data_IF_535258865430
#
_entry.id   IF_535258865430
#
_cell.length_a   1.000
_cell.length_b   1.000
_cell.length_c   1.000
_cell.angle_alpha   90.00
_cell.angle_beta   90.00
_cell.angle_gamma   90.00
#
_symmetry.space_group_name_H-M   'P 1'
#
loop_
_entity.id
_entity.type
_entity.pdbx_description
1 polymer ?
#
# COMPACT_ATOMS: atom_id res chain seq x y z
N UNK A 1 19.06 18.23 -30.33
CA UNK A 1 18.15 18.86 -29.18
C UNK A 1 18.75 17.57 -28.18
N UNK A 2 18.55 18.08 -27.14
CA UNK A 2 18.77 17.28 -25.79
C UNK A 2 17.50 16.75 -25.60
N UNK A 3 17.02 15.64 -25.63
CA UNK A 3 15.77 14.97 -25.32
C UNK A 3 16.04 14.63 -23.43
N UNK A 4 15.49 16.02 -22.68
CA UNK A 4 15.36 15.85 -21.19
C UNK A 4 14.62 14.36 -21.23
N UNK A 5 15.34 13.53 -20.80
CA UNK A 5 14.76 12.36 -20.19
C UNK A 5 14.17 12.73 -18.71
N UNK A 6 13.20 12.34 -18.70
CA UNK A 6 12.01 12.93 -17.60
C UNK A 6 12.08 11.87 -16.44
N UNK A 7 13.49 10.94 -16.46
CA UNK A 7 13.83 10.07 -15.58
C UNK A 7 14.47 10.53 -14.53
N UNK A 8 14.29 10.50 -13.68
CA UNK A 8 15.18 11.16 -12.39
C UNK A 8 16.18 9.94 -12.06
N UNK A 9 17.47 10.37 -12.18
CA UNK A 9 18.72 9.68 -11.67
C UNK A 9 18.83 9.78 -10.34
N UNK A 10 18.23 9.20 -9.59
CA UNK A 10 18.02 9.05 -7.54
C UNK A 10 19.54 8.61 -6.84
N UNK A 11 20.82 8.37 -7.71
CA UNK A 11 21.96 8.13 -7.26
C UNK A 11 22.98 9.41 -7.28
N UNK A 12 22.62 10.37 -7.32
CA UNK A 12 23.60 11.68 -7.28
C UNK A 12 22.51 12.68 -7.22
N UNK A 13 23.14 13.92 -6.60
CA UNK A 13 22.59 15.31 -5.86
C UNK A 13 22.24 15.33 -5.16
N UNK A 14 20.89 16.16 -4.86
CA UNK A 14 20.76 16.43 -3.11
C UNK A 14 19.80 15.46 -2.71
N UNK A 15 20.26 14.76 -2.08
CA UNK A 15 19.14 13.25 -1.89
C UNK A 15 18.04 13.15 -0.90
N UNK A 16 18.20 14.31 0.00
CA UNK A 16 16.90 14.63 0.76
C UNK A 16 16.05 15.51 -0.23
N UNK A 17 16.19 16.41 -0.60
CA UNK A 17 15.33 17.18 -1.47
C UNK A 17 14.52 16.35 -3.17
N UNK A 18 15.42 15.34 -3.41
CA UNK A 18 15.08 14.03 -4.30
C UNK A 18 13.62 13.20 -3.32
N UNK A 19 13.74 12.50 -2.32
CA UNK A 19 13.18 11.83 -1.58
C UNK A 19 11.89 12.32 -1.43
N UNK A 20 12.02 13.98 -0.46
CA UNK A 20 10.90 14.44 -0.40
C UNK A 20 9.94 14.66 -2.24
N UNK A 21 10.61 15.29 -3.07
CA UNK A 21 9.71 15.54 -4.54
C UNK A 21 9.38 14.11 -4.84
N UNK A 22 10.07 12.93 -4.91
CA UNK A 22 9.31 11.31 -4.80
C UNK A 22 8.29 11.26 -4.02
N UNK A 23 8.20 11.47 -2.95
CA UNK A 23 7.60 11.24 -2.31
C UNK A 23 6.38 11.97 -1.88
N UNK A 24 6.12 13.14 -1.58
CA UNK A 24 5.20 13.74 -1.86
C UNK A 24 3.70 13.84 -2.91
N UNK A 25 4.32 13.16 -4.52
CA UNK A 25 3.52 13.08 -5.38
C UNK A 25 2.46 11.33 -4.56
N UNK A 26 3.90 10.54 -4.61
CA UNK A 26 3.19 8.99 -4.00
C UNK A 26 2.01 9.27 -3.13
N UNK A 27 2.79 10.41 -1.49
CA UNK A 27 1.63 10.18 -0.91
C UNK A 27 0.00 11.06 -1.00
N UNK A 28 0.35 12.02 -2.13
CA UNK A 28 -0.66 12.75 -2.59
C UNK A 28 -1.42 11.75 -3.32
N UNK A 29 -0.77 10.44 -4.40
CA UNK A 29 -2.23 9.88 -4.85
C UNK A 29 -2.70 8.89 -3.89
N UNK A 30 -1.53 8.28 -3.22
CA UNK A 30 -2.50 7.19 -1.71
C UNK A 30 -3.74 8.22 -1.32
N UNK A 31 -2.98 9.58 -0.63
CA UNK A 31 -4.55 10.24 -0.26
C UNK A 31 -5.71 10.49 -0.75
N UNK A 32 -5.77 10.50 -2.72
CA UNK A 32 -6.47 10.41 -3.21
C UNK A 32 -7.40 9.61 -3.99
N UNK A 33 -6.26 8.25 -3.48
CA UNK A 33 -7.28 7.05 -3.55
C UNK A 33 -8.41 6.83 -2.43
N UNK A 34 -7.58 7.28 -1.20
CA UNK A 34 -8.48 7.11 -0.06
C UNK A 34 -9.58 8.18 -0.28
N UNK A 35 -9.46 9.46 -0.81
CA UNK A 35 -10.56 9.62 -0.75
C UNK A 35 -11.67 9.43 -2.01
N UNK A 36 -11.46 9.07 -2.81
CA UNK A 36 -12.27 8.22 -3.73
C UNK A 36 -12.95 7.53 -3.11
N UNK A 37 -12.13 6.25 -2.64
CA UNK A 37 -13.24 5.43 -2.01
C UNK A 37 -13.85 5.74 -1.05
N UNK A 38 -13.93 6.66 -0.26
CA UNK A 38 -14.42 7.67 0.87
C UNK A 38 -16.09 8.18 0.12
N UNK A 39 -15.67 8.95 -0.78
CA UNK A 39 -16.72 9.07 -1.92
C UNK A 39 -17.68 8.07 -2.57
N UNK A 40 -17.33 7.20 -2.42
CA UNK A 40 -17.70 5.72 -3.40
C UNK A 40 -18.66 5.31 -1.95
N UNK A 41 -18.33 5.28 -0.58
CA UNK A 41 -18.82 5.00 0.43
C UNK A 41 -20.19 5.93 0.63
N UNK A 42 -20.06 7.29 0.54
CA UNK A 42 -20.66 8.48 0.83
C UNK A 42 -22.13 8.11 0.10
N UNK A 43 -21.33 8.02 -1.61
CA UNK A 43 -22.48 8.25 -2.77
C UNK A 43 -23.76 7.22 -2.63
N UNK A 44 -23.08 5.99 -2.04
CA UNK A 44 -23.79 4.72 -1.77
C UNK A 44 -24.85 4.69 -0.46
N UNK A 45 -24.06 5.20 0.36
CA UNK A 45 -25.08 5.59 1.77
C UNK A 45 -26.13 6.53 1.50
N UNK A 46 -25.69 7.64 0.96
CA UNK A 46 -26.76 8.77 0.93
C UNK A 46 -27.95 7.92 -0.07
N UNK A 47 -27.71 7.43 -1.56
CA UNK A 47 -28.17 7.51 -2.12
C UNK A 47 -28.85 6.23 -2.87
N UNK A 48 -28.26 5.56 -2.13
CA UNK A 48 -28.54 3.72 -2.59
C UNK A 48 -29.29 2.87 -0.96
N UNK A 49 -28.82 3.84 0.32
CA UNK A 49 -29.70 3.00 1.21
C UNK A 49 -28.34 2.02 1.86
N UNK A 50 -28.89 2.03 3.21
CA UNK A 50 -28.07 0.83 4.15
C UNK A 50 -27.58 -0.24 3.80
N UNK A 51 -28.61 -1.04 3.60
CA UNK A 51 -27.81 -2.25 2.74
C UNK A 51 -26.93 -2.25 1.75
N UNK A 52 -27.13 -1.17 0.42
CA UNK A 52 -25.97 -1.14 -0.36
C UNK A 52 -24.90 -0.69 0.55
N UNK A 53 -24.83 0.37 1.83
CA UNK A 53 -23.75 0.65 2.15
C UNK A 53 -23.21 -0.58 2.57
N UNK A 54 -23.73 -1.53 3.53
CA UNK A 54 -23.47 -2.44 3.89
C UNK A 54 -22.61 -3.81 3.25
N UNK A 55 -23.38 -4.01 1.95
CA UNK A 55 -22.65 -4.64 0.74
C UNK A 55 -21.19 -4.22 0.27
N UNK A 56 -21.22 -2.52 0.31
CA UNK A 56 -19.67 -2.40 -0.24
C UNK A 56 -18.52 -2.17 0.61
N UNK A 57 -19.53 -1.77 2.07
CA UNK A 57 -18.03 -1.91 3.35
C UNK A 57 -17.69 -2.74 3.89
N UNK A 58 -18.58 -4.29 3.76
CA UNK A 58 -18.06 -5.16 4.13
C UNK A 58 -17.28 -6.36 3.09
N UNK A 59 -17.30 -5.71 1.81
CA UNK A 59 -15.96 -6.16 0.99
C UNK A 59 -14.80 -5.85 0.43
N UNK A 60 -14.13 -4.45 1.63
CA UNK A 60 -13.41 -3.50 1.39
C UNK A 60 -11.97 -4.82 2.01
N UNK A 61 -12.35 -5.70 3.11
CA UNK A 61 -11.06 -6.61 3.91
C UNK A 61 -10.77 -7.67 2.77
N UNK A 62 -12.30 -8.59 1.97
CA UNK A 62 -12.26 -9.53 1.20
C UNK A 62 -11.32 -9.15 0.19
N UNK A 63 -11.81 -7.83 -0.62
CA UNK A 63 -10.32 -7.65 -1.72
C UNK A 63 -9.26 -7.55 -1.24
N UNK A 64 -8.60 -6.56 -0.27
CA UNK A 64 -7.59 -6.66 0.36
C UNK A 64 -6.76 -7.76 0.43
N UNK A 65 -7.72 -8.79 1.17
CA UNK A 65 -6.71 -9.75 1.46
C UNK A 65 -6.74 -10.56 -0.24
N UNK A 66 -7.61 -10.64 -0.77
CA UNK A 66 -6.67 -11.62 -2.16
C UNK A 66 -5.65 -10.31 -3.25
N UNK A 67 -6.23 -9.17 -3.35
CA UNK A 67 -5.15 -8.19 -3.86
C UNK A 67 -3.81 -7.99 -3.43
N UNK A 68 -3.89 -7.99 -2.14
CA UNK A 68 -2.37 -7.77 -1.48
C UNK A 68 -1.37 -8.30 -1.83
N UNK A 69 -1.61 -9.75 -1.99
CA UNK A 69 -0.38 -10.65 -2.22
C UNK A 69 0.13 -9.84 -4.25
N UNK A 70 -0.49 -9.57 -4.42
CA UNK A 70 -0.36 -9.12 -6.00
C UNK A 70 0.41 -7.88 -6.50
N UNK A 71 -0.29 -6.76 -5.34
CA UNK A 71 0.62 -5.71 -5.04
C UNK A 71 1.99 -5.74 -4.96
N UNK A 72 2.03 -6.88 -3.86
CA UNK A 72 3.30 -7.06 -3.48
C UNK A 72 4.13 -7.32 -4.72
N UNK A 73 3.87 -7.98 -5.26
CA UNK A 73 4.51 -8.43 -7.07
C UNK A 73 4.99 -7.37 -7.89
N UNK A 74 4.03 -6.36 -7.65
CA UNK A 74 4.75 -4.81 -8.41
C UNK A 74 5.64 -4.22 -7.38
N UNK A 75 5.74 -4.38 -6.62
CA UNK A 75 7.11 -3.68 -5.48
C UNK A 75 8.09 -4.65 -6.18
N UNK A 76 8.00 -6.46 -6.08
CA UNK A 76 9.10 -6.80 -6.85
C UNK A 76 9.65 -6.40 -8.35
N UNK A 77 8.66 -5.70 -9.17
CA UNK A 77 8.93 -5.12 -10.04
C UNK A 77 9.71 -3.58 -9.93
N UNK A 78 9.20 -3.13 -9.42
CA UNK A 78 9.48 -1.87 -9.05
C UNK A 78 11.25 -1.94 -8.56
N UNK A 79 11.87 -2.68 -7.37
CA UNK A 79 12.96 -3.25 -7.01
C UNK A 79 13.88 -3.29 -7.91
N UNK A 80 13.46 -4.58 -8.85
CA UNK A 80 14.19 -5.31 -10.06
C UNK A 80 14.56 -4.25 -11.22
N UNK A 81 13.04 -3.20 -11.58
CA UNK A 81 13.38 -2.16 -12.79
C UNK A 81 14.41 -1.33 -12.22
N UNK A 82 14.13 -0.49 -10.94
CA UNK A 82 15.43 0.27 -10.14
C UNK A 82 16.90 -0.30 -10.17
N UNK A 83 16.75 -1.25 -9.75
CA UNK A 83 18.10 -1.95 -9.44
C UNK A 83 18.80 -2.00 -11.50
N UNK A 84 18.16 -2.66 -12.51
CA UNK A 84 18.82 -2.53 -13.29
C UNK A 84 18.62 -0.85 -13.95
N UNK A 85 18.13 0.27 -14.22
CA UNK A 85 18.13 1.22 -14.05
C UNK A 85 19.23 1.95 -13.56
N UNK A 86 19.06 1.41 -12.21
CA UNK A 86 21.05 2.29 -11.31
C UNK A 86 21.79 1.71 -12.02
N UNK A 87 21.71 0.38 -12.63
CA UNK A 87 22.90 -0.11 -13.37
C UNK A 87 23.16 0.35 -14.49
N UNK A 88 22.54 0.90 -14.83
CA UNK A 88 22.45 1.52 -16.90
C UNK A 88 22.27 0.00 -17.73
N UNK A 89 21.63 -1.11 -16.94
CA UNK A 89 21.44 -2.22 -17.92
C UNK A 89 20.44 -2.04 -18.51
N UNK A 90 20.09 -1.42 -19.75
CA UNK A 90 19.10 -1.29 -20.66
C UNK A 90 18.05 -2.19 -21.08
N UNK A 91 18.82 -3.22 -21.05
CA UNK A 91 18.09 -4.81 -21.58
C UNK A 91 17.41 -5.29 -20.41
N UNK A 92 18.40 -5.56 -19.14
CA UNK A 92 17.56 -5.93 -17.95
C UNK A 92 16.62 -4.78 -17.64
N UNK A 93 16.65 -3.30 -18.09
CA UNK A 93 15.35 -2.83 -17.73
C UNK A 93 14.32 -2.96 -18.62
N UNK A 94 14.28 -3.16 -20.03
CA UNK A 94 13.42 -3.76 -21.58
C UNK A 94 13.09 -5.04 -20.92
N UNK A 95 13.61 -6.12 -20.27
CA UNK A 95 13.12 -7.02 -20.14
C UNK A 95 12.23 -7.18 -18.95
N UNK A 96 12.36 -6.24 -17.58
CA UNK A 96 11.38 -6.05 -16.33
C UNK A 96 10.16 -5.49 -16.93
N UNK A 97 10.51 -4.57 -17.62
CA UNK A 97 9.46 -3.62 -18.10
C UNK A 97 8.24 -4.71 -18.75
N UNK A 98 8.34 -5.42 -20.03
CA UNK A 98 7.88 -6.79 -20.90
C UNK A 98 7.10 -7.95 -19.76
N UNK A 99 8.19 -8.39 -18.75
CA UNK A 99 7.64 -9.16 -17.84
C UNK A 99 7.08 -8.84 -16.66
N UNK A 100 6.79 -7.81 -16.28
CA UNK A 100 6.40 -6.75 -14.99
C UNK A 100 4.82 -6.70 -16.00
N UNK A 101 4.52 -6.17 -17.16
CA UNK A 101 2.90 -5.92 -17.78
C UNK A 101 2.76 -7.28 -17.93
N UNK A 102 3.14 -8.14 -18.37
CA UNK A 102 2.95 -9.34 -18.20
C UNK A 102 2.15 -10.18 -17.38
N UNK A 103 3.03 -10.41 -16.34
CA UNK A 103 2.71 -10.60 -15.06
C UNK A 103 1.28 -9.76 -14.54
N UNK A 104 1.75 -8.35 -14.98
CA UNK A 104 0.39 -7.36 -14.10
C UNK A 104 -1.18 -8.15 -14.98
N UNK A 105 -0.82 -8.39 -15.98
CA UNK A 105 -2.21 -8.81 -16.58
C UNK A 105 -2.48 -10.10 -16.73
N UNK A 106 -1.26 -11.09 -16.25
CA UNK A 106 -1.43 -12.91 -15.76
C UNK A 106 -2.60 -12.97 -14.65
N UNK A 107 -2.29 -11.89 -13.79
CA UNK A 107 -2.70 -12.03 -12.58
C UNK A 107 -3.76 -11.16 -12.74
N UNK A 108 -4.05 -10.09 -12.99
CA UNK A 108 -5.01 -9.76 -13.35
C UNK A 108 -6.03 -10.67 -13.22
N UNK A 109 -6.10 -10.99 -14.42
CA UNK A 109 -6.98 -12.17 -15.26
C UNK A 109 -7.25 -13.61 -13.85
N UNK A 110 -6.14 -13.85 -13.27
CA UNK A 110 -6.83 -15.00 -12.32
C UNK A 110 -7.25 -14.46 -11.31
N UNK A 111 -6.69 -13.50 -10.98
CA UNK A 111 -7.81 -12.74 -10.20
C UNK A 111 -9.04 -12.41 -9.99
N UNK A 112 -9.33 -12.30 -11.61
CA UNK A 112 -10.70 -12.37 -12.28
C UNK A 112 -11.45 -13.18 -12.04
N UNK A 113 -10.59 -14.70 -12.87
CA UNK A 113 -11.20 -15.75 -12.17
C UNK A 113 -11.82 -16.02 -11.42
N UNK A 114 -10.41 -16.17 -10.40
CA UNK A 114 -10.37 -17.00 -8.98
C UNK A 114 -11.59 -15.80 -8.08
N UNK A 115 -11.82 -14.74 -8.17
CA UNK A 115 -12.43 -13.26 -7.36
C UNK A 115 -14.00 -13.35 -7.98
N UNK A 116 -14.07 -14.08 -8.78
CA UNK A 116 -15.53 -14.03 -9.65
C UNK A 116 -16.17 -15.13 -9.20
N UNK A 117 -15.31 -16.52 -8.94
CA UNK A 117 -15.86 -17.70 -8.94
C UNK A 117 -15.86 -18.43 -7.42
N UNK A 118 -15.45 -17.25 -7.30
CA UNK A 118 -15.15 -17.81 -5.15
C UNK A 118 -16.19 -16.41 -4.66
N UNK A 119 -16.72 -15.54 -5.25
CA UNK A 119 -17.02 -14.45 -4.45
C UNK A 119 -18.49 -14.80 -3.43
N UNK A 120 -19.36 -15.77 -3.71
CA UNK A 120 -20.20 -15.96 -2.78
C UNK A 120 -19.64 -16.76 -1.82
N UNK A 121 -19.14 -18.01 -2.26
CA UNK A 121 -18.12 -18.70 -1.06
C UNK A 121 -17.64 -18.18 0.30
N UNK A 122 -16.91 -17.09 -0.77
CA UNK A 122 -16.26 -16.35 0.75
C UNK A 122 -16.98 -15.47 1.55
N UNK A 123 -17.90 -14.82 1.22
CA UNK A 123 -19.17 -14.10 1.41
C UNK A 123 -19.65 -15.31 2.62
N UNK A 124 -19.78 -16.06 2.00
CA UNK A 124 -20.58 -17.55 3.28
C UNK A 124 -19.80 -17.58 4.13
N UNK A 125 -18.46 -17.78 3.72
CA UNK A 125 -17.82 -18.13 4.99
C UNK A 125 -17.21 -17.12 5.91
N UNK A 126 -17.43 -15.72 5.43
CA UNK A 126 -17.48 -14.52 6.37
C UNK A 126 -18.50 -14.13 7.07
N UNK A 127 -19.61 -15.16 6.99
CA UNK A 127 -21.11 -15.05 8.11
C UNK A 127 -21.89 -13.98 7.32
N UNK A 128 -21.74 -13.46 6.40
CA UNK A 128 -22.44 -12.25 5.37
C UNK A 128 -23.62 -12.46 5.22
N UNK A 129 -24.59 -11.30 6.21
CA UNK A 129 -26.02 -11.41 6.05
C UNK A 129 -26.87 -11.86 5.02
N UNK A 130 -28.14 -12.10 5.46
CA UNK A 130 -28.36 -13.04 3.79
C UNK A 130 -29.25 -11.90 3.46
N UNK A 131 -29.65 -10.86 3.79
CA UNK A 131 -29.64 -9.66 3.20
C UNK A 131 -29.37 -8.30 2.60
N UNK A 132 -27.56 -8.91 2.77
CA UNK A 132 -26.94 -7.81 1.72
C UNK A 132 -25.79 -9.06 1.21
N UNK A 133 -25.90 -10.34 1.38
CA UNK A 133 -24.95 -10.92 0.42
C UNK A 133 -25.38 -10.98 -0.75
N UNK A 134 -26.40 -11.08 -1.44
CA UNK A 134 -26.98 -10.61 -3.34
C UNK A 134 -26.27 -9.55 -3.54
N UNK A 135 -26.37 -8.08 -2.63
CA UNK A 135 -25.61 -7.07 -3.04
C UNK A 135 -24.12 -7.43 -3.03
N UNK A 136 -23.62 -7.50 -1.90
CA UNK A 136 -21.93 -8.05 -1.89
C UNK A 136 -21.73 -8.68 -2.69
N UNK A 137 -22.18 -9.88 -2.99
CA UNK A 137 -21.79 -10.70 -4.08
C UNK A 137 -21.83 -9.84 -5.82
N UNK A 138 -22.93 -9.56 -6.25
CA UNK A 138 -22.96 -8.60 -7.16
C UNK A 138 -21.75 -7.51 -7.55
N UNK A 139 -21.75 -6.99 -6.66
CA UNK A 139 -21.01 -5.83 -6.14
C UNK A 139 -18.59 -6.58 -6.46
N UNK A 140 -18.85 -7.28 -5.50
CA UNK A 140 -17.46 -8.09 -5.70
C UNK A 140 -17.38 -8.68 -7.46
N UNK A 141 -18.40 -9.84 -7.92
CA UNK A 141 -18.34 -9.84 -8.99
C UNK A 141 -17.93 -8.92 -9.93
N UNK A 142 -18.46 -7.76 -10.23
CA UNK A 142 -18.03 -6.88 -10.94
C UNK A 142 -16.96 -6.15 -10.81
N UNK A 143 -16.29 -6.11 -9.20
CA UNK A 143 -14.88 -5.27 -8.93
C UNK A 143 -14.12 -6.51 -9.54
N UNK A 144 -13.92 -7.64 -8.94
CA UNK A 144 -13.08 -8.61 -9.71
C UNK A 144 -13.02 -8.71 -11.38
N UNK A 145 -14.09 -8.39 -12.01
CA UNK A 145 -13.55 -8.24 -13.72
C UNK A 145 -12.94 -7.05 -13.96
N UNK A 146 -13.11 -5.91 -13.07
CA UNK A 146 -11.77 -5.23 -13.30
C UNK A 146 -10.55 -5.40 -12.70
N UNK A 147 -10.05 -5.80 -12.48
CA UNK A 147 -8.53 -7.19 -11.60
C UNK A 147 -7.70 -7.05 -13.05
N UNK A 148 -7.74 -6.83 -14.26
CA UNK A 148 -6.59 -7.11 -14.92
C UNK A 148 -6.26 -5.63 -15.00
N UNK A 149 -6.93 -4.88 -14.90
CA UNK A 149 -6.35 -3.16 -15.61
C UNK A 149 -6.31 -2.61 -14.21
N UNK A 150 -7.13 -3.22 -13.14
CA UNK A 150 -6.35 -2.40 -11.89
C UNK A 150 -4.72 -2.77 -11.38
N UNK A 151 -4.11 -4.32 -11.99
CA UNK A 151 -3.24 -4.84 -11.93
C UNK A 151 -1.88 -4.40 -12.69
N UNK A 152 -2.51 -4.41 -14.29
CA UNK A 152 -1.96 -3.06 -15.18
C UNK A 152 -1.77 -1.85 -14.61
N UNK A 153 -2.38 -1.04 -13.90
CA UNK A 153 -2.23 -0.03 -13.33
C UNK A 153 -1.22 -0.46 -12.37
N UNK A 154 -1.02 -0.96 -11.45
CA UNK A 154 -0.27 -1.22 -10.50
C UNK A 154 1.21 -1.71 -11.00
N UNK A 155 1.58 -2.66 -11.68
CA UNK A 155 2.54 -2.89 -12.31
C UNK A 155 3.23 -1.83 -13.03
N UNK A 156 2.56 -1.07 -14.03
CA UNK A 156 2.67 0.17 -15.00
C UNK A 156 3.32 1.35 -13.64
N UNK A 157 2.27 1.98 -13.09
CA UNK A 157 3.14 2.71 -11.76
C UNK A 157 4.80 2.63 -11.36
N UNK A 158 3.98 0.85 -10.81
CA UNK A 158 5.88 0.75 -9.98
C UNK A 158 6.72 0.90 -11.07
N UNK A 159 6.66 0.77 -12.49
CA UNK A 159 7.71 0.51 -13.56
C UNK A 159 8.26 2.25 -13.48
N UNK A 160 7.03 3.45 -13.69
CA UNK A 160 7.72 4.99 -13.97
C UNK A 160 8.22 4.93 -12.18
N UNK A 161 7.61 4.64 -10.91
CA UNK A 161 8.15 4.70 -9.67
C UNK A 161 9.89 4.45 -9.32
N UNK A 162 10.29 3.05 -10.30
CA UNK A 162 11.37 2.74 -10.49
C UNK A 162 12.44 3.28 -11.09
N UNK A 163 11.72 4.96 -11.97
CA UNK A 163 12.94 5.25 -12.48
C UNK A 163 12.73 7.06 -12.07
N UNK A 164 12.25 6.82 -11.12
CA UNK A 164 11.76 8.03 -9.93
C UNK A 164 10.81 9.26 -10.61
N UNK A 165 9.91 8.63 -11.25
CA UNK A 165 8.84 9.34 -11.67
C UNK A 165 7.54 9.29 -11.01
N UNK A 166 6.87 9.86 -10.21
CA UNK A 166 6.21 9.70 -9.12
C UNK A 166 4.77 10.33 -9.61
N UNK A 167 5.07 11.78 -10.14
CA UNK A 167 4.03 12.25 -11.25
C UNK A 167 3.18 11.79 -12.36
N UNK A 168 3.78 11.17 -13.10
CA UNK A 168 2.39 10.84 -14.03
C UNK A 168 1.39 9.97 -13.67
N UNK A 169 2.27 9.06 -13.14
CA UNK A 169 0.77 8.31 -11.95
C UNK A 169 0.00 9.14 -10.97
N UNK A 170 0.38 9.85 -10.51
CA UNK A 170 -0.71 10.62 -9.94
C UNK A 170 -1.31 11.33 -10.59
N UNK A 171 -0.99 12.25 -11.75
CA UNK A 171 -2.15 12.65 -12.48
C UNK A 171 -2.62 12.10 -13.36
N UNK A 172 -2.69 10.85 -13.38
CA UNK A 172 -3.73 9.62 -14.29
C UNK A 172 -4.59 8.93 -13.12
N UNK A 173 -3.95 8.57 -11.78
CA UNK A 173 -4.78 8.61 -10.98
C UNK A 173 -6.27 9.97 -10.80
N UNK A 174 -5.29 11.15 -10.57
CA UNK A 174 -6.66 12.32 -10.16
C UNK A 174 -7.52 12.17 -11.64
N UNK A 175 -7.30 12.28 -12.57
CA UNK A 175 -8.06 12.18 -13.53
C UNK A 175 -9.10 10.86 -13.72
N UNK A 176 -8.52 9.66 -13.65
CA UNK A 176 -9.59 8.77 -13.58
C UNK A 176 -10.49 8.84 -11.75
N UNK A 177 -9.57 9.19 -11.22
CA UNK A 177 -11.10 9.75 -9.45
C UNK A 177 -11.40 10.65 -10.41
N UNK A 178 -11.48 11.66 -10.71
CA UNK A 178 -12.53 12.75 -11.05
C UNK A 178 -13.58 11.80 -11.77
N UNK A 179 -13.19 10.75 -12.61
CA UNK A 179 -14.08 10.48 -13.68
C UNK A 179 -15.12 9.25 -12.69
N UNK A 180 -14.25 8.98 -11.89
CA UNK A 180 -14.54 8.12 -10.93
C UNK A 180 -15.59 8.85 -10.16
N UNK A 181 -15.87 9.48 -9.69
CA UNK A 181 -16.76 10.48 -8.87
C UNK A 181 -18.04 11.14 -9.32
N UNK A 182 -17.47 11.70 -11.18
CA UNK A 182 -18.69 11.72 -11.88
C UNK A 182 -19.47 10.04 -12.29
N UNK A 183 -18.63 9.08 -12.49
CA UNK A 183 -19.63 8.31 -12.57
C UNK A 183 -20.28 7.16 -11.87
N UNK A 184 -20.19 7.86 -10.46
CA UNK A 184 -20.61 7.33 -8.99
C UNK A 184 -22.38 7.83 -9.25
N UNK A 185 -21.74 9.66 -9.78
CA UNK A 185 -23.41 10.26 -9.61
C UNK A 185 -24.00 9.72 -10.30
N UNK A 186 -23.68 9.46 -11.93
CA UNK A 186 -24.68 9.03 -12.95
C UNK A 186 -25.54 8.03 -12.52
N UNK A 187 -24.14 6.78 -12.06
CA UNK A 187 -24.97 5.46 -12.35
C UNK A 187 -25.58 5.31 -11.05
N UNK A 188 -25.52 5.75 -9.79
CA UNK A 188 -26.11 5.84 -8.47
C UNK A 188 -27.20 6.46 -8.53
N UNK A 189 -27.33 7.78 -9.20
CA UNK A 189 -27.88 8.83 -9.13
C UNK A 189 -28.91 8.84 -10.81
N UNK A 190 -28.38 9.11 -11.69
CA UNK A 190 -29.32 8.98 -13.27
C UNK A 190 -29.88 7.53 -13.41
N UNK A 191 -28.77 6.45 -13.07
CA UNK A 191 -29.43 5.03 -13.41
C UNK A 191 -30.20 3.95 -12.53
N UNK A 192 -30.12 4.66 -11.13
CA UNK A 192 -30.64 3.96 -9.69
C UNK A 192 -29.73 2.45 -9.89
N UNK A 193 -28.58 2.52 -10.07
CA UNK A 193 -28.05 1.28 -10.57
C UNK A 193 -27.41 0.40 -8.94
N UNK A 194 -27.16 1.58 -7.65
CA UNK A 194 -27.11 1.21 -6.57
C UNK A 194 -25.61 0.46 -5.97
N UNK A 195 -25.48 -0.80 -5.98
CA UNK A 195 -24.16 -1.27 -5.89
C UNK A 195 -23.36 -1.46 -7.34
N UNK A 196 -24.04 -1.79 -8.34
CA UNK A 196 -23.89 -2.10 -9.09
C UNK A 196 -23.60 -0.83 -9.83
N UNK A 197 -23.66 0.31 -10.02
CA UNK A 197 -23.06 1.34 -10.39
C UNK A 197 -22.04 1.84 -9.82
N UNK A 198 -21.83 1.67 -8.24
CA UNK A 198 -20.41 2.07 -7.69
C UNK A 198 -19.35 1.21 -8.52
N UNK A 199 -19.39 -0.42 -8.35
CA UNK A 199 -18.32 -1.30 -8.72
C UNK A 199 -17.66 -0.66 -10.49
N UNK A 200 -19.14 -0.37 -11.52
CA UNK A 200 -18.64 -0.02 -12.72
C UNK A 200 -18.03 1.33 -12.87
N UNK A 201 -18.51 2.58 -12.22
CA UNK A 201 -17.64 3.54 -11.83
C UNK A 201 -15.94 3.13 -11.60
N UNK A 202 -15.86 2.21 -10.22
CA UNK A 202 -14.41 1.70 -9.83
C UNK A 202 -14.19 1.23 -11.44
N UNK A 203 -14.55 0.30 -11.72
CA UNK A 203 -13.83 -0.44 -12.92
C UNK A 203 -13.68 0.57 -14.25
N UNK A 204 -14.20 1.65 -14.70
CA UNK A 204 -13.90 2.32 -15.61
C UNK A 204 -13.42 3.24 -15.42
N UNK A 205 -12.83 4.28 -14.12
CA UNK A 205 -11.79 4.49 -13.99
C UNK A 205 -10.49 4.24 -13.59
N UNK A 206 -10.62 3.21 -12.88
CA UNK A 206 -9.63 2.35 -12.84
C UNK A 206 -8.73 1.88 -14.64
N UNK A 207 -9.66 1.18 -15.28
CA UNK A 207 -9.58 1.59 -16.59
C UNK A 207 -9.10 2.53 -17.43
N UNK A 208 -9.60 3.75 -17.30
CA UNK A 208 -8.79 4.90 -17.76
C UNK A 208 -7.65 5.10 -17.06
N UNK A 209 -7.36 4.74 -16.17
CA UNK A 209 -6.21 4.91 -15.24
C UNK A 209 -5.08 4.30 -15.58
N UNK A 210 -5.20 2.61 -15.88
CA UNK A 210 -4.70 1.82 -16.37
C UNK A 210 -4.17 2.44 -18.12
N UNK A 211 -4.61 2.77 -18.34
CA UNK A 211 -4.57 2.56 -20.14
C UNK A 211 -4.05 4.18 -20.31
N UNK A 212 -4.13 5.53 -19.19
CA UNK A 212 -2.90 6.29 -19.49
C UNK A 212 -1.81 5.93 -18.73
N UNK A 213 -1.68 5.41 -18.06
CA UNK A 213 -0.11 5.04 -17.48
C UNK A 213 0.58 4.04 -18.54
N UNK A 214 -0.26 2.79 -18.89
CA UNK A 214 0.45 1.74 -19.88
C UNK A 214 0.85 2.92 -21.13
N UNK A 215 -0.21 3.43 -21.65
CA UNK A 215 0.10 4.75 -23.11
C UNK A 215 1.45 5.42 -22.72
N UNK A 216 1.51 5.79 -21.60
CA UNK A 216 2.62 6.75 -21.44
C UNK A 216 3.98 5.73 -21.52
N UNK A 217 3.75 4.41 -21.04
CA UNK A 217 4.62 3.19 -21.09
C UNK A 217 5.44 3.10 -23.13
N UNK A 218 4.35 3.10 -23.43
CA UNK A 218 4.46 2.56 -24.83
C UNK A 218 5.10 3.88 -25.38
N UNK A 219 4.38 5.24 -25.09
CA UNK A 219 5.11 6.31 -26.07
C UNK A 219 6.40 6.85 -25.19
N UNK A 220 6.77 5.75 -24.26
CA UNK A 220 8.30 6.40 -23.62
C UNK A 220 9.23 5.93 -24.62
N UNK A 221 10.51 6.65 -24.62
CA UNK A 221 11.63 6.68 -25.47
C UNK A 221 12.95 5.86 -24.60
N UNK A 222 13.89 4.61 -25.25
CA UNK A 222 14.55 3.97 -24.63
C UNK A 222 14.27 2.90 -23.88
N UNK A 223 14.84 2.46 -22.88
CA UNK A 223 14.80 0.94 -22.12
C UNK A 223 13.30 0.99 -20.99
N UNK A 224 12.99 2.32 -21.22
CA UNK A 224 11.50 1.63 -20.31
C UNK A 224 10.05 1.55 -21.51
N UNK A 225 10.44 1.86 -22.91
CA UNK A 225 9.54 1.68 -23.88
C UNK A 225 8.79 0.30 -23.61
N UNK A 226 7.81 0.20 -23.87
CA UNK A 226 6.89 -0.98 -23.62
C UNK A 226 6.22 -1.09 -24.95
N UNK A 227 6.77 -2.54 -25.37
CA UNK A 227 6.09 -2.79 -27.23
C UNK A 227 5.44 -4.33 -26.72
N UNK A 228 4.24 -3.96 -26.98
CA UNK A 228 3.06 -4.92 -26.93
C UNK A 228 3.43 -6.05 -27.90
N UNK A 229 4.19 -6.00 -28.82
CA UNK A 229 4.53 -7.08 -29.49
C UNK A 229 5.34 -8.24 -28.98
N UNK A 230 6.35 -7.28 -28.23
CA UNK A 230 7.51 -7.80 -27.12
C UNK A 230 7.40 -8.36 -25.95
N UNK A 231 5.68 -8.72 -25.65
CA UNK A 231 5.27 -9.13 -23.79
C UNK A 231 5.66 -10.51 -24.04
N UNK A 232 6.67 -10.37 -23.04
CA UNK A 232 7.19 -12.32 -22.72
C UNK A 232 7.69 -12.30 -21.48
N UNK A 233 8.00 -13.38 -20.96
CA UNK A 233 8.19 -13.78 -19.58
C UNK A 233 9.44 -14.17 -19.69
N UNK A 234 10.16 -13.41 -19.43
CA UNK A 234 11.89 -13.68 -19.52
C UNK A 234 11.98 -14.24 -17.56
N UNK A 235 12.58 -15.65 -17.79
CA UNK A 235 12.37 -16.56 -16.55
C UNK A 235 13.20 -15.94 -15.29
N UNK A 236 14.74 -15.15 -15.74
CA UNK A 236 15.55 -14.95 -14.88
C UNK A 236 14.72 -13.83 -14.13
N UNK A 237 14.30 -12.26 -14.92
CA UNK A 237 13.32 -11.55 -14.09
C UNK A 237 12.37 -11.65 -13.33
N UNK A 238 11.50 -12.92 -14.02
CA UNK A 238 10.45 -13.40 -13.36
C UNK A 238 10.46 -13.45 -11.71
N UNK A 239 11.97 -14.43 -12.14
CA UNK A 239 12.70 -14.78 -10.61
C UNK A 239 12.56 -14.31 -9.49
N UNK A 240 13.49 -13.09 -9.65
CA UNK A 240 13.34 -11.96 -9.22
C UNK A 240 12.59 -11.30 -8.80
N UNK A 241 11.52 -10.74 -9.66
CA UNK A 241 10.51 -10.40 -9.49
C UNK A 241 9.37 -11.10 -8.23
N UNK A 242 9.53 -12.37 -8.17
CA UNK A 242 9.17 -13.67 -7.70
C UNK A 242 9.46 -13.12 -6.06
N UNK A 243 11.01 -13.51 -6.28
CA UNK A 243 11.93 -13.62 -5.02
C UNK A 243 11.41 -12.00 -4.50
N UNK A 244 11.13 -10.65 -4.63
CA UNK A 244 11.12 -9.86 -3.66
C UNK A 244 10.08 -10.01 -3.95
N UNK A 245 8.76 -9.85 -4.43
CA UNK A 245 7.36 -9.49 -4.70
C UNK A 245 6.65 -10.54 -3.50
N UNK A 246 6.44 -11.52 -3.76
CA UNK A 246 5.74 -12.43 -2.94
C UNK A 246 5.95 -12.56 -1.50
N UNK A 247 7.34 -12.44 -1.17
CA UNK A 247 7.11 -12.31 0.10
C UNK A 247 6.54 -11.19 0.87
N UNK A 248 6.80 -9.76 -0.31
CA UNK A 248 6.20 -8.73 0.43
C UNK A 248 4.97 -8.71 -0.33
N UNK A 249 4.15 -9.06 -0.79
CA UNK A 249 2.39 -9.24 -0.95
C UNK A 249 1.94 -10.75 0.44
N UNK A 250 2.74 -11.66 0.64
CA UNK A 250 2.27 -12.65 1.42
C UNK A 250 2.26 -11.89 2.93
N UNK A 251 3.23 -10.63 3.51
CA UNK A 251 3.19 -10.45 4.65
C UNK A 251 2.62 -9.16 5.00
N UNK A 252 1.81 -8.54 3.43
CA UNK A 252 0.32 -7.69 3.49
C UNK A 252 -0.49 -8.81 3.76
N UNK A 253 -0.85 -9.57 3.29
CA UNK A 253 -2.06 -10.52 3.34
C UNK A 253 -1.88 -11.07 5.20
N UNK A 254 -1.00 -11.45 5.28
CA UNK A 254 -0.88 -11.90 6.70
C UNK A 254 -1.30 -10.72 7.98
N UNK A 255 -0.79 -9.35 7.38
CA UNK A 255 -1.33 -8.22 8.39
C UNK A 255 -2.61 -7.93 8.15
N UNK A 256 -3.24 -8.25 7.47
CA UNK A 256 -4.53 -8.15 7.05
C UNK A 256 -5.46 -9.23 8.23
N UNK A 257 -4.65 -10.23 7.78
CA UNK A 257 -5.58 -11.49 8.69
C UNK A 257 -5.41 -10.95 10.30
N UNK A 258 -4.21 -10.97 10.82
CA UNK A 258 -3.69 -10.33 12.19
C UNK A 258 -4.73 -9.12 11.82
N UNK A 259 -5.44 -8.07 11.73
CA UNK A 259 -5.95 -7.48 12.13
C UNK A 259 -7.20 -7.60 12.10
N UNK A 260 -7.79 -8.59 11.10
CA UNK A 260 -9.21 -8.93 11.89
C UNK A 260 -9.03 -9.51 13.37
N UNK A 261 -8.21 -10.66 13.47
CA UNK A 261 -8.35 -11.04 15.16
C UNK A 261 -8.45 -9.64 15.81
N UNK A 262 -7.71 -8.88 15.51
CA UNK A 262 -7.52 -7.70 16.73
C UNK A 262 -8.68 -6.93 16.58
N UNK A 263 -9.26 -6.94 15.65
CA UNK A 263 -11.10 -6.15 15.38
C UNK A 263 -11.55 -7.43 16.24
N UNK A 264 -11.60 -8.47 15.71
CA UNK A 264 -12.84 -9.37 17.07
C UNK A 264 -12.19 -9.41 18.24
N UNK A 265 -11.34 -8.62 18.86
CA UNK A 265 -11.06 -8.20 20.32
C UNK A 265 -11.27 -6.74 20.60
N UNK A 266 -11.77 -6.17 19.59
CA UNK A 266 -12.10 -4.82 19.90
C UNK A 266 -13.83 -5.29 19.89
N UNK A 267 -14.67 -5.64 19.01
CA UNK A 267 -16.11 -5.99 19.15
C UNK A 267 -16.16 -6.74 20.29
N UNK A 268 -16.04 -7.05 21.16
CA UNK A 268 -16.35 -7.63 22.69
C UNK A 268 -16.12 -6.20 23.16
N UNK A 269 -15.73 -5.17 23.45
CA UNK A 269 -15.84 -3.69 23.98
C UNK A 269 -17.18 -3.33 23.51
N UNK A 270 -18.20 -4.02 22.92
CA UNK A 270 -19.48 -3.26 22.05
C UNK A 270 -19.15 -2.25 21.23
N UNK A 271 -20.27 -1.59 21.05
CA UNK A 271 -20.56 -0.75 19.79
C UNK A 271 -19.77 0.52 19.89
N UNK A 272 -19.92 1.37 21.00
CA UNK A 272 -19.26 2.46 21.21
C UNK A 272 -17.66 2.68 20.91
N UNK A 273 -17.11 1.22 22.04
CA UNK A 273 -15.28 1.15 21.15
C UNK A 273 -15.57 1.29 19.96
N UNK A 274 -16.17 -0.11 19.31
CA UNK A 274 -16.07 -0.24 17.69
C UNK A 274 -16.10 1.07 16.92
N UNK A 275 -17.36 1.98 17.31
CA UNK A 275 -17.56 3.13 16.23
C UNK A 275 -16.56 4.02 16.59
N UNK A 276 -15.69 4.44 17.84
CA UNK A 276 -14.75 5.47 17.98
C UNK A 276 -13.26 4.61 17.51
N UNK A 277 -13.18 2.72 17.35
CA UNK A 277 -12.32 2.75 16.71
C UNK A 277 -12.19 2.72 15.18
N UNK A 278 -13.18 2.66 14.68
CA UNK A 278 -13.37 2.82 13.09
C UNK A 278 -12.96 4.20 12.79
N UNK A 279 -13.75 5.25 13.45
CA UNK A 279 -13.41 6.93 13.11
C UNK A 279 -11.95 7.26 12.98
N UNK A 280 -11.32 6.08 14.47
CA UNK A 280 -9.54 7.14 14.56
C UNK A 280 -9.15 5.84 13.38
N UNK A 281 -9.35 4.73 12.95
CA UNK A 281 -9.02 3.86 12.02
C UNK A 281 -8.69 4.84 10.50
N UNK A 282 -9.78 5.46 10.34
CA UNK A 282 -9.47 6.64 8.96
C UNK A 282 -8.80 7.27 9.14
N UNK A 283 -8.57 8.30 10.43
CA UNK A 283 -7.96 9.49 10.50
C UNK A 283 -6.25 8.49 10.07
N UNK A 284 -5.95 7.81 11.04
CA UNK A 284 -4.57 7.16 10.77
C UNK A 284 -4.26 6.48 9.97
N UNK A 285 -5.24 6.24 8.50
CA UNK A 285 -5.11 5.94 7.55
C UNK A 285 -4.55 7.01 6.79
N UNK A 286 -4.75 8.13 6.63
CA UNK A 286 -4.15 9.27 6.44
C UNK A 286 -3.20 9.47 6.54
N UNK A 287 -2.22 9.88 7.81
CA UNK A 287 -0.60 9.65 8.44
C UNK A 287 -0.05 8.53 8.42
N UNK A 288 -0.69 7.05 8.11
CA UNK A 288 0.21 5.73 7.84
C UNK A 288 0.13 5.96 6.09
N UNK A 289 -0.43 6.77 5.35
CA UNK A 289 -0.33 6.46 4.18
C UNK A 289 1.06 7.67 3.52
N UNK A 290 1.04 8.64 4.16
CA UNK A 290 1.90 10.01 4.24
C UNK A 290 3.36 9.52 4.50
N UNK A 291 3.37 8.82 5.56
CA UNK A 291 4.52 8.30 6.40
C UNK A 291 5.38 7.22 5.40
N UNK A 292 4.20 6.00 4.54
CA UNK A 292 4.17 4.79 3.95
C UNK A 292 5.41 5.21 2.21
N UNK A 293 4.83 6.61 1.62
CA UNK A 293 5.46 7.24 1.17
C UNK A 293 7.37 7.25 1.03
N UNK A 294 7.52 7.57 2.12
CA UNK A 294 9.07 7.66 2.56
C UNK A 294 9.34 6.25 2.33
N UNK A 295 8.66 5.07 2.96
CA UNK A 295 8.95 3.63 2.91
C UNK A 295 9.27 3.36 1.46
N UNK A 296 8.51 3.67 0.42
CA UNK A 296 8.69 3.42 -0.69
C UNK A 296 9.89 3.88 -1.68
N UNK A 297 9.77 5.54 -0.79
CA UNK A 297 11.21 6.23 -1.58
C UNK A 297 11.99 5.24 -1.04
N UNK A 298 12.29 4.78 0.14
CA UNK A 298 13.32 3.86 0.57
C UNK A 298 13.63 2.54 -0.23
N UNK A 299 12.82 1.67 -0.44
CA UNK A 299 12.98 0.73 -1.77
C UNK A 299 13.50 1.25 -2.72
N UNK A 300 13.01 2.32 -3.35
CA UNK A 300 13.29 2.82 -4.92
C UNK A 300 14.90 3.15 -5.21
N UNK A 301 15.51 3.76 -4.13
CA UNK A 301 16.49 5.02 -3.94
C UNK A 301 17.63 3.60 -3.55
N UNK A 302 17.43 2.97 -2.69
CA UNK A 302 18.24 1.83 -2.42
C UNK A 302 18.37 1.08 -3.41
N UNK A 303 17.32 0.77 -4.48
CA UNK A 303 17.23 -0.36 -5.58
C UNK A 303 18.67 0.58 -6.47
N UNK A 304 18.08 1.53 -6.67
CA UNK A 304 19.02 2.28 -7.40
C UNK A 304 20.02 2.42 -7.47
N UNK A 305 20.75 2.79 -5.95
CA UNK A 305 21.76 3.08 -5.44
C UNK A 305 22.77 1.36 -5.36
N UNK A 306 22.14 0.38 -5.27
CA UNK A 306 22.51 -0.42 -4.90
C UNK A 306 22.87 -1.30 -6.71
N UNK A 307 22.23 -0.98 -7.57
CA UNK A 307 22.55 -1.15 -8.97
C UNK A 307 23.81 -0.47 -9.53
N UNK A 308 23.60 1.08 -9.32
CA UNK A 308 24.46 1.80 -9.70
C UNK A 308 26.13 1.61 -8.69
N UNK A 309 26.37 0.87 -7.77
CA UNK A 309 27.22 0.12 -6.96
C UNK A 309 27.53 1.43 -5.98
N UNK A 310 26.65 2.60 -5.94
CA UNK A 310 26.76 3.58 -4.91
C UNK A 310 26.64 3.22 -3.58
N UNK A 311 26.88 2.26 -3.13
CA UNK A 311 27.32 1.65 -1.55
C UNK A 311 27.25 2.97 -0.80
N UNK A 312 27.94 3.74 -0.81
CA UNK A 312 28.62 5.12 0.02
C UNK A 312 27.03 5.79 0.28
N UNK A 313 26.14 5.95 -0.59
CA UNK A 313 24.81 7.16 -0.63
C UNK A 313 23.78 5.96 0.31
N UNK A 314 24.09 4.75 0.42
CA UNK A 314 22.98 4.17 1.46
C UNK A 314 23.01 4.68 2.43
N UNK A 315 23.91 5.33 3.55
CA UNK A 315 23.77 5.67 4.41
C UNK A 315 22.70 6.56 4.74
N UNK A 316 22.98 7.71 3.59
CA UNK A 316 22.59 9.31 3.36
C UNK A 316 20.97 8.60 2.77
N UNK A 317 20.65 8.38 2.22
CA UNK A 317 19.24 7.44 2.18
C UNK A 317 18.57 7.33 2.82
N UNK A 318 18.85 5.98 3.74
CA UNK A 318 18.01 5.32 4.70
C UNK A 318 17.84 6.47 5.57
N UNK A 319 18.80 7.21 6.19
CA UNK A 319 18.73 7.99 7.03
C UNK A 319 17.81 9.42 6.87
N UNK A 320 17.66 9.82 5.70
CA UNK A 320 16.94 10.90 5.10
C UNK A 320 15.52 10.10 5.29
N UNK A 321 15.63 9.10 4.64
CA UNK A 321 13.89 8.19 4.50
C UNK A 321 13.77 8.59 6.11
N UNK A 322 14.35 7.81 6.87
CA UNK A 322 13.95 7.50 8.79
C UNK A 322 13.28 8.90 8.95
N UNK A 323 14.20 10.08 8.99
CA UNK A 323 14.65 11.59 8.40
C UNK A 323 12.71 11.79 8.66
N UNK A 324 12.36 11.89 7.27
CA UNK A 324 11.30 12.34 6.69
C UNK A 324 9.96 11.43 7.66
N UNK A 325 10.65 10.13 7.30
CA UNK A 325 9.44 9.25 8.26
C UNK A 325 9.48 10.43 9.76
N UNK A 326 10.12 9.96 10.28
CA UNK A 326 9.88 10.32 11.92
C UNK A 326 9.25 11.78 11.89
N UNK A 327 9.52 12.90 11.02
CA UNK A 327 9.22 13.91 11.05
C UNK A 327 7.57 14.06 10.86
N UNK A 328 7.27 12.96 9.83
CA UNK A 328 5.71 12.78 9.19
C UNK A 328 5.19 12.33 10.37
N UNK A 329 5.80 11.18 11.24
CA UNK A 329 5.11 10.38 12.31
C UNK A 329 4.78 11.52 12.98
N UNK A 330 5.73 12.27 14.05
CA UNK A 330 5.51 13.56 15.01
C UNK A 330 4.97 14.72 14.25
N UNK A 331 4.76 14.89 13.16
CA UNK A 331 3.50 16.59 12.46
C UNK A 331 2.32 15.57 12.49
N UNK A 332 2.02 15.09 11.59
CA UNK A 332 0.71 14.54 11.36
C UNK A 332 0.10 13.59 12.23
N UNK A 333 1.04 12.60 13.15
CA UNK A 333 0.88 11.85 13.85
C UNK A 333 0.39 11.91 15.16
N UNK A 334 1.71 13.24 15.75
CA UNK A 334 1.55 13.94 17.30
C UNK A 334 0.02 15.12 16.84
N UNK A 335 0.11 15.52 15.77
CA UNK A 335 -1.03 16.50 15.43
C UNK A 335 -2.36 15.71 15.46
N UNK A 336 -2.36 14.69 15.07
CA UNK A 336 -3.64 13.65 14.89
C UNK A 336 -4.10 13.51 16.71
N UNK A 337 -2.95 13.26 17.03
CA UNK A 337 -3.39 12.47 18.67
C UNK A 337 -3.83 13.59 19.74
N UNK A 338 -3.18 14.96 18.84
CA UNK A 338 -3.82 16.50 20.19
C UNK A 338 -4.82 16.71 19.65
N UNK A 339 -5.33 16.93 18.34
CA UNK A 339 -6.90 17.44 18.04
C UNK A 339 -7.41 16.20 17.86
N UNK A 340 -7.60 15.33 18.21
CA UNK A 340 -8.13 13.63 18.22
C UNK A 340 -9.91 14.02 18.62
N UNK A 341 -9.84 14.87 19.38
CA UNK A 341 -11.20 15.39 19.84
C UNK A 341 -12.01 16.17 18.88
N UNK A 342 -11.38 16.92 18.01
CA UNK A 342 -11.78 18.03 17.31
C UNK A 342 -11.96 17.02 15.56
N UNK A 343 -11.19 16.34 15.74
CA UNK A 343 -11.18 16.03 14.06
C UNK A 343 -12.54 14.69 14.43
N UNK A 344 -12.51 13.96 15.68
CA UNK A 344 -13.31 13.35 15.75
C UNK A 344 -15.03 13.21 15.49
N UNK A 345 -15.20 14.76 15.73
CA UNK A 345 -16.27 15.63 16.09
C UNK A 345 -17.09 15.42 14.32
N UNK A 346 -16.05 15.09 13.60
CA UNK A 346 -16.64 15.55 12.13
C UNK A 346 -17.13 14.03 11.69
N UNK A 347 -17.02 12.53 12.29
CA UNK A 347 -17.23 11.49 12.60
C UNK A 347 -18.21 11.29 13.28
N UNK A 348 -18.38 11.50 14.63
CA UNK A 348 -19.68 11.13 15.78
C UNK A 348 -19.71 12.34 16.08
N UNK A 349 -20.99 12.70 16.75
CA UNK A 349 -21.72 13.61 17.66
C UNK A 349 -21.46 13.09 19.41
N UNK A 350 -21.42 11.68 19.31
CA UNK A 350 -21.89 10.93 20.46
C UNK A 350 -20.25 11.10 21.58
N UNK A 351 -20.56 11.66 22.93
CA UNK A 351 -19.07 11.85 23.27
C UNK A 351 -18.51 10.49 23.96
N UNK A 352 -19.25 9.69 24.01
CA UNK A 352 -18.18 8.17 24.48
C UNK A 352 -17.60 7.83 23.27
N UNK A 353 -18.06 7.75 21.90
CA UNK A 353 -17.70 7.83 21.07
C UNK A 353 -16.25 8.47 20.67
N UNK A 354 -16.51 9.25 20.85
CA UNK A 354 -15.15 10.68 20.56
C UNK A 354 -14.08 10.39 22.07
N UNK A 355 -14.47 9.92 22.96
CA UNK A 355 -13.76 9.41 23.89
C UNK A 355 -12.53 8.66 23.87
N UNK A 356 -13.58 7.42 23.26
CA UNK A 356 -12.85 5.93 23.02
C UNK A 356 -12.11 6.18 21.52
N UNK A 357 -12.58 6.94 20.78
CA UNK A 357 -11.43 7.13 19.39
C UNK A 357 -10.27 7.77 19.80
N UNK A 358 -10.59 9.18 20.49
CA UNK A 358 -9.03 10.18 21.14
C UNK A 358 -8.45 9.17 21.97
N UNK A 359 -8.38 8.53 22.75
CA UNK A 359 -7.91 7.22 23.42
C UNK A 359 -7.00 6.65 22.49
N UNK A 360 -7.43 6.32 21.75
CA UNK A 360 -7.02 5.25 20.57
C UNK A 360 -5.78 6.07 19.55
N UNK A 361 -6.45 7.04 19.12
CA UNK A 361 -5.40 8.17 18.27
C UNK A 361 -4.01 9.08 19.28
N UNK A 362 -4.79 8.82 20.42
CA UNK A 362 -3.60 9.21 21.58
C UNK A 362 -2.51 8.18 21.50
N UNK A 363 -2.80 6.73 21.73
CA UNK A 363 -1.90 5.97 21.86
C UNK A 363 -1.07 5.35 20.51
N UNK A 364 -1.96 5.21 19.39
CA UNK A 364 -1.74 4.90 18.36
C UNK A 364 -1.12 5.89 17.39
N UNK A 365 -1.77 6.99 16.81
CA UNK A 365 -0.75 8.13 16.38
C UNK A 365 0.34 9.04 17.26
N UNK A 366 0.15 8.78 18.35
CA UNK A 366 1.20 9.67 19.04
C UNK A 366 2.20 8.66 18.99
N UNK A 367 2.17 7.50 18.61
CA UNK A 367 4.11 6.89 18.47
C UNK A 367 4.33 6.24 17.23
N UNK A 368 3.29 6.80 16.30
CA UNK A 368 3.45 6.09 14.90
C UNK A 368 4.71 6.09 13.68
N UNK A 369 5.26 7.34 14.64
CA UNK A 369 7.04 7.22 14.30
C UNK A 369 7.60 5.97 14.01
N UNK A 370 7.29 5.31 15.36
CA UNK A 370 7.92 3.85 15.60
C UNK A 370 7.74 3.01 14.28
N UNK A 371 6.29 2.94 14.06
CA UNK A 371 5.69 2.28 12.62
C UNK A 371 6.64 2.96 10.90
N UNK A 372 6.84 3.93 11.47
CA UNK A 372 7.24 4.61 10.34
C UNK A 372 8.65 4.42 10.06
N UNK A 373 9.34 4.11 11.24
CA UNK A 373 10.81 3.82 11.46
C UNK A 373 11.02 2.13 10.99
N UNK A 374 9.86 1.24 11.27
CA UNK A 374 10.09 0.09 11.01
C UNK A 374 10.22 -0.08 9.80
N UNK A 375 9.06 0.31 9.08
CA UNK A 375 8.76 0.53 7.49
C UNK A 375 9.61 0.84 6.68
N UNK A 376 10.44 1.47 7.02
CA UNK A 376 11.61 2.47 6.06
C UNK A 376 12.89 1.36 6.50
N UNK A 377 13.16 0.95 7.60
CA UNK A 377 14.03 -0.26 7.70
C UNK A 377 13.69 -1.77 6.98
N UNK A 378 12.83 -2.10 6.85
CA UNK A 378 11.97 -2.95 6.18
C UNK A 378 12.04 -2.66 4.82
N UNK A 379 12.05 -2.03 4.57
CA UNK A 379 11.65 -1.37 2.78
C UNK A 379 13.56 -1.41 2.47
N UNK A 380 13.97 -0.76 3.03
CA UNK A 380 15.69 -0.55 2.99
C UNK A 380 16.49 -1.81 2.79
N UNK A 381 15.62 -2.85 3.35
CA UNK A 381 15.94 -4.18 3.38
C UNK A 381 15.29 -5.03 2.00
N UNK A 382 14.74 -4.64 1.59
CA UNK A 382 14.19 -5.33 0.27
C UNK A 382 15.18 -4.36 -0.55
N UNK A 383 15.05 -3.56 -0.59
CA UNK A 383 15.69 -2.88 -1.73
C UNK A 383 17.53 -3.03 -2.05
N UNK A 384 17.53 -3.81 -1.26
CA UNK A 384 19.15 -4.00 -0.85
C UNK A 384 19.20 -5.85 -1.56
N UNK A 385 17.48 -6.50 -1.80
CA UNK A 385 17.63 -7.17 -2.10
C UNK A 385 16.87 -8.47 -1.23
N UNK A 386 16.93 -8.43 -0.35
CA UNK A 386 16.40 -9.20 1.45
C UNK A 386 15.40 -8.82 1.24
N UNK A 387 14.29 -10.00 0.62
CA UNK A 387 12.67 -9.63 0.96
C UNK A 387 11.89 -10.66 2.06
N UNK A 388 12.63 -11.85 1.93
CA UNK A 388 12.29 -12.55 3.11
C UNK A 388 12.79 -12.53 4.70
N UNK A 389 14.08 -11.90 4.58
CA UNK A 389 13.81 -11.57 5.95
C UNK A 389 13.18 -10.22 6.48
N UNK A 390 12.93 -9.17 5.95
CA UNK A 390 12.09 -8.29 6.44
C UNK A 390 10.83 -8.68 7.00
N UNK A 391 10.25 -9.92 5.88
CA UNK A 391 8.62 -10.27 5.84
C UNK A 391 9.14 -11.22 7.62
N UNK A 392 9.71 -12.26 7.27
CA UNK A 392 9.88 -12.91 8.79
C UNK A 392 9.86 -12.21 9.70
N UNK A 393 10.64 -11.52 9.96
CA UNK A 393 10.89 -10.18 11.32
C UNK A 393 9.37 -9.76 11.59
N UNK A 394 9.10 -9.07 10.35
CA UNK A 394 7.82 -8.23 10.69
C UNK A 394 6.74 -9.04 10.65
N UNK A 395 6.56 -10.64 9.87
CA UNK A 395 5.64 -11.68 10.85
C UNK A 395 5.37 -12.04 12.18
N UNK A 396 6.60 -12.08 12.76
CA UNK A 396 6.98 -12.28 14.18
C UNK A 396 6.66 -11.19 15.37
N UNK A 397 7.31 -10.41 14.56
CA UNK A 397 7.33 -8.97 15.42
C UNK A 397 6.19 -8.26 15.50
N UNK A 398 5.61 -8.27 14.26
CA UNK A 398 3.58 -7.59 14.51
C UNK A 398 2.88 -8.60 14.56
N UNK A 399 2.78 -9.81 13.46
CA UNK A 399 1.96 -10.40 13.87
C UNK A 399 1.70 -11.51 14.84
N UNK A 400 2.84 -12.47 15.28
CA UNK A 400 2.67 -13.27 16.47
C UNK A 400 2.66 -12.51 17.20
N UNK A 401 3.31 -11.80 17.66
CA UNK A 401 3.75 -11.11 18.79
C UNK A 401 2.69 -10.38 19.82
N UNK A 402 1.46 -9.30 18.71
CA UNK A 402 0.21 -9.17 19.06
C UNK A 402 -1.10 -10.28 19.39
N UNK A 403 -0.41 -11.28 18.10
CA UNK A 403 -1.60 -12.77 18.90
C UNK A 403 -1.37 -12.98 20.35
N UNK A 404 -0.40 -13.45 20.47
CA UNK A 404 0.13 -13.85 21.49
C UNK A 404 0.19 -12.89 22.60
N UNK A 405 0.46 -11.46 22.43
CA UNK A 405 -0.20 -10.29 23.61
C UNK A 405 -1.94 -10.71 23.89
N UNK A 406 -2.40 -10.60 22.89
CA UNK A 406 -4.08 -11.26 22.66
C UNK A 406 -4.26 -12.22 23.57
N UNK A 407 -3.72 -13.34 23.17
CA UNK A 407 -3.89 -14.41 23.91
C UNK A 407 -3.38 -14.53 25.64
N UNK A 408 -2.50 -13.95 25.84
CA UNK A 408 -1.64 -13.98 27.68
C UNK A 408 -1.94 -12.57 27.94
N UNK A 409 -1.38 -11.45 27.90
CA UNK A 409 -1.49 -10.39 28.48
C UNK A 409 -2.67 -9.61 29.11
N UNK A 410 -3.49 -9.43 27.54
CA UNK A 410 -4.86 -8.91 27.22
C UNK A 410 -6.16 -9.59 28.10
N UNK A 411 -5.68 -10.65 28.17
CA UNK A 411 -6.19 -11.88 29.02
C UNK A 411 -6.08 -11.21 30.59
N UNK A 412 -5.22 -10.81 31.18
CA UNK A 412 -5.05 -10.73 32.35
C UNK A 412 -5.89 -9.19 33.07
N UNK A 413 -6.12 -8.24 32.02
CA UNK A 413 -6.58 -7.13 31.78
C UNK A 413 -7.21 -6.73 30.98
N UNK A 414 -8.96 -6.87 29.96
CA UNK A 414 -8.94 -6.51 29.32
C UNK A 414 -9.80 -5.32 29.28
N UNK A 415 -8.77 -4.45 28.73
CA UNK A 415 -9.25 -2.88 28.32
C UNK A 415 -9.00 -2.75 26.97
N UNK A 416 -9.25 -1.74 26.23
CA UNK A 416 -9.27 -1.34 25.10
C UNK A 416 -7.55 -0.43 25.18
N UNK A 417 -7.43 0.14 26.42
CA UNK A 417 -5.68 0.17 26.59
C UNK A 417 -5.02 -0.83 26.43
N UNK A 418 -5.17 -2.07 26.86
CA UNK A 418 -4.15 -2.89 27.15
C UNK A 418 -4.36 -3.67 25.32
N UNK A 419 -4.92 -3.37 24.80
CA UNK A 419 -4.64 -3.65 22.96
C UNK A 419 -4.16 -2.53 22.62
N UNK A 420 -4.45 -1.82 22.79
CA UNK A 420 -3.81 -0.53 21.38
C UNK A 420 -2.34 -0.22 22.17
N UNK A 421 -1.75 -0.53 23.00
CA UNK A 421 -0.48 -0.56 23.41
C UNK A 421 0.89 -1.66 22.84
N UNK A 422 -0.13 -2.46 22.35
CA UNK A 422 0.31 -3.81 22.24
C UNK A 422 1.06 -3.35 20.34
N UNK A 423 0.31 -1.88 19.35
CA UNK A 423 1.01 -1.80 18.83
C UNK A 423 2.02 -1.02 18.58
N UNK A 424 2.63 -0.04 19.51
CA UNK A 424 3.45 0.78 19.93
C UNK A 424 5.03 -0.32 20.10
N UNK A 425 4.69 -0.87 21.53
CA UNK A 425 5.48 -2.13 21.87
C UNK A 425 6.01 -3.39 20.31
N UNK A 426 5.35 -3.44 19.69
CA UNK A 426 5.58 -4.20 18.62
C UNK A 426 5.82 -3.57 17.51
N UNK A 427 5.95 -2.36 17.44
CA UNK A 427 6.68 -1.33 16.29
C UNK A 427 7.98 -1.23 16.72
N UNK A 428 8.21 -0.88 17.80
CA UNK A 428 9.58 -0.66 18.43
C UNK A 428 10.65 -2.25 18.55
N UNK A 429 9.95 -2.84 18.89
CA UNK A 429 10.98 -4.40 18.98
C UNK A 429 10.86 -4.40 17.37
N UNK A 430 10.08 -4.60 16.39
CA UNK A 430 10.49 -5.28 15.18
C UNK A 430 11.37 -4.34 14.39
N UNK A 431 11.31 -3.25 14.73
CA UNK A 431 12.36 -1.93 14.08
C UNK A 431 13.65 -1.95 14.76
N UNK A 432 13.90 -2.56 15.80
CA UNK A 432 14.87 -2.87 16.71
C UNK A 432 15.49 -4.32 15.76
N UNK A 433 15.06 -5.11 15.25
CA UNK A 433 15.30 -6.23 14.99
C UNK A 433 15.59 -5.73 13.44
N UNK A 434 14.98 -5.02 12.93
CA UNK A 434 15.34 -4.58 11.20
C UNK A 434 16.59 -3.63 11.55
N UNK A 435 16.77 -2.79 12.61
CA UNK A 435 18.14 -1.80 12.84
C UNK A 435 19.03 -3.13 12.44
N UNK A 436 18.95 -3.94 12.92
CA UNK A 436 19.95 -4.99 13.39
C UNK A 436 20.29 -6.03 12.34
N UNK A 437 19.24 -6.20 12.02
CA UNK A 437 19.38 -7.10 10.71
C UNK A 437 20.35 -5.76 9.85
N UNK A 438 19.70 -4.87 9.38
CA UNK A 438 20.18 -3.76 8.35
C UNK A 438 21.43 -3.48 8.48
N UNK A 439 22.33 -3.49 9.88
CA UNK A 439 23.56 -3.31 10.55
C UNK A 439 24.38 -4.53 9.84
N UNK A 440 23.81 -5.34 9.82
CA UNK A 440 24.89 -6.80 9.66
C UNK A 440 24.58 -7.34 8.16
N UNK A 441 23.41 -6.59 7.53
CA UNK A 441 23.60 -6.92 6.21
C UNK A 441 24.76 -5.88 5.44
N UNK A 442 24.54 -4.90 5.86
CA UNK A 442 25.80 -3.63 5.89
C UNK A 442 26.80 -3.98 5.95
N UNK A 443 27.22 -4.60 6.80
CA UNK A 443 28.91 -4.54 6.91
C UNK A 443 29.31 -5.91 6.13
N UNK A 444 28.68 -6.81 5.36
CA UNK A 444 28.49 -7.63 4.77
C UNK A 444 29.18 -7.04 3.31
N UNK A 445 28.08 -6.06 3.16
CA UNK A 445 28.20 -5.65 1.60
C UNK A 445 29.15 -4.22 1.70
N UNK A 446 29.58 -4.02 2.35
CA UNK A 446 31.10 -2.76 3.06
C UNK A 446 32.33 -4.01 2.57
N UNK A 447 32.50 -5.56 3.51
CA UNK A 447 33.34 -6.56 3.21
C UNK A 447 33.13 -7.05 1.45
N UNK A 448 32.11 -7.12 0.94
CA UNK A 448 32.47 -7.70 -0.54
C UNK A 448 32.98 -6.37 -1.59
N UNK A 449 32.84 -4.68 -1.23
CA UNK A 449 34.07 -3.61 -1.92
C UNK A 449 35.54 -4.07 -1.75
N UNK A 450 36.03 -4.17 -3.30
CA UNK A 450 37.28 -3.73 -3.27
C UNK A 450 37.97 -3.18 -2.38
N UNK A 451 38.73 -2.90 -1.77
CA UNK A 451 39.56 -1.98 -0.83
C UNK A 451 40.38 -1.40 -1.96
N UNK A 452 39.78 -0.37 -2.76
CA UNK A 452 40.07 0.72 -3.57
C UNK A 452 41.32 1.83 -2.67
N UNK A 453 42.46 1.24 -2.71
CA UNK A 453 43.92 1.81 -2.42
C UNK A 453 43.30 3.29 -3.40
#
# INVERSE_FOLDING_TARGET
MATTSRSADLTSGPMLQKIILFSVPLAASSILQLLFNAADVVVVGRFAGSTALAAVGSNGSLINLLVNLFVGLSLGANVVAARCFGARDEKGVQDTVHTAVALGLVSGVLLAVVGFCAARGLLELMSCPEDVIGLSTLYLKIYFIGMPMTMLYNFSSALLRAVGDTKRPLYCLAAAGAINVVLNLVFVIGFSMSVAGVALATIISQTVSALLVTGMLIREEGALRLDLRRLAFHAGTLKQILLIGLPAGLQSTVFSLSNVVIQSSINSFGSMVVAGNSASSNLEGFVYTAMNAFAQAAVTFTSQNIGARKYHNLDRVIRNCLLCAVVTGLVLGGGAALAGHQLLRFYSSDAAVIATGAERLRLICGFYLLCGIMDVLASSLRGLGYSILPMVVSLIGVCALRLVWIATIFQLNRTPFMLYISYPISWALTALVHLTCLLVVRRKLRQKQPQTI
#
